data_IF_196351241619
#
_entry.id   IF_196351241619
#
_cell.length_a   1.000
_cell.length_b   1.000
_cell.length_c   1.000
_cell.angle_alpha   90.00
_cell.angle_beta   90.00
_cell.angle_gamma   90.00
#
_symmetry.space_group_name_H-M   'P 1'
#
loop_
_entity.id
_entity.type
_entity.pdbx_description
1 polymer ?
#
# COMPACT_ATOMS: atom_id res chain seq x y z
N UNK A 1 -13.68 -24.36 5.86
CA UNK A 1 -13.26 -23.85 4.48
C UNK A 1 -12.44 -23.06 4.89
N UNK A 2 -11.40 -23.32 4.27
CA UNK A 2 -9.96 -22.29 4.33
C UNK A 2 -9.60 -21.27 2.64
N UNK A 3 -11.01 -20.90 2.89
CA UNK A 3 -10.38 -20.30 1.26
C UNK A 3 -10.94 -18.93 1.69
N UNK A 4 -10.31 -17.57 0.62
CA UNK A 4 -10.62 -16.23 1.42
C UNK A 4 -11.85 -16.08 0.33
N UNK A 5 -12.04 -14.96 1.50
CA UNK A 5 -13.18 -14.28 0.53
C UNK A 5 -13.48 -13.62 -0.88
N UNK A 6 -14.17 -14.38 -1.66
CA UNK A 6 -14.09 -13.71 -3.26
C UNK A 6 -14.45 -12.24 -3.57
N UNK A 7 -14.31 -11.64 -4.65
CA UNK A 7 -15.19 -10.49 -5.26
C UNK A 7 -16.13 -10.45 -5.34
N UNK A 8 -16.78 -11.36 -6.07
CA UNK A 8 -18.43 -11.94 -6.13
C UNK A 8 -18.82 -13.14 -5.69
N UNK A 9 -20.04 -13.04 -5.33
CA UNK A 9 -20.76 -14.40 -4.81
C UNK A 9 -21.73 -14.26 -4.05
N UNK A 10 -22.34 -15.41 -3.25
CA UNK A 10 -23.21 -15.11 -2.23
C UNK A 10 -22.92 -14.79 -0.63
N UNK A 11 -21.46 -15.29 -0.37
CA UNK A 11 -20.34 -14.12 0.31
C UNK A 11 -19.75 -13.66 -0.10
N UNK A 12 -19.04 -12.66 0.05
CA UNK A 12 -18.32 -11.71 -1.08
C UNK A 12 -17.79 -10.40 -0.42
N UNK A 13 -16.56 -9.86 -0.83
CA UNK A 13 -16.59 -8.49 -0.72
C UNK A 13 -17.67 -7.26 -1.07
N UNK A 14 -18.29 -7.96 -2.22
CA UNK A 14 -19.77 -6.84 -2.46
C UNK A 14 -20.72 -7.23 -1.58
N UNK A 15 -20.90 -8.31 -1.06
CA UNK A 15 -21.52 -8.28 -0.01
C UNK A 15 -21.26 -7.56 1.49
N UNK A 16 -19.85 -7.63 1.35
CA UNK A 16 -18.77 -6.92 2.93
C UNK A 16 -19.94 -5.66 2.37
N UNK A 17 -18.72 -5.14 1.61
CA UNK A 17 -19.79 -3.73 1.02
C UNK A 17 -21.06 -3.22 1.24
N UNK A 18 -22.29 -4.19 0.69
CA UNK A 18 -23.21 -3.75 1.27
C UNK A 18 -23.87 -4.08 2.18
N UNK A 19 -23.09 -4.66 3.87
CA UNK A 19 -23.20 -4.75 5.26
C UNK A 19 -22.75 -3.15 5.61
N UNK A 20 -21.23 -2.49 4.90
CA UNK A 20 -21.06 -1.58 5.49
C UNK A 20 -21.52 -0.30 5.10
N UNK A 21 -22.18 -0.19 3.68
CA UNK A 21 -23.13 0.71 3.70
C UNK A 21 -24.64 0.58 4.82
N UNK A 22 -25.19 -0.45 5.16
CA UNK A 22 -26.03 -0.54 5.95
C UNK A 22 -25.24 0.09 7.50
N UNK A 23 -23.66 -0.30 7.31
CA UNK A 23 -23.36 0.69 8.57
C UNK A 23 -23.09 1.89 8.57
N UNK A 24 -23.81 2.66 6.93
CA UNK A 24 -23.50 4.36 7.15
C UNK A 24 -21.99 4.99 6.54
N UNK A 25 -21.60 3.18 5.70
CA UNK A 25 -20.16 3.33 4.87
C UNK A 25 -21.16 4.55 3.43
N UNK A 26 -20.41 5.33 2.79
CA UNK A 26 -20.79 5.56 1.53
C UNK A 26 -20.49 5.25 0.32
N UNK A 27 -21.06 4.86 -0.63
CA UNK A 27 -20.51 4.67 -2.08
C UNK A 27 -19.17 5.26 -2.51
N UNK A 28 -18.21 4.96 -2.50
CA UNK A 28 -17.09 5.45 -3.68
C UNK A 28 -16.82 5.03 -5.21
N UNK A 29 -15.62 4.45 -5.41
CA UNK A 29 -15.51 4.13 -6.69
C UNK A 29 -16.00 3.20 -7.34
N UNK A 30 -16.15 3.32 -8.75
CA UNK A 30 -16.21 2.04 -9.40
C UNK A 30 -15.50 1.44 -10.43
N UNK A 31 -15.74 0.04 -10.45
CA UNK A 31 -14.81 -0.50 -11.80
C UNK A 31 -15.06 -0.51 -12.73
N UNK A 32 -14.51 -0.33 -14.22
CA UNK A 32 -15.17 -0.53 -16.02
C UNK A 32 -16.04 -1.58 -15.76
N UNK A 33 -16.37 -2.68 -14.79
CA UNK A 33 -17.85 -3.16 -15.08
C UNK A 33 -18.65 -2.94 -13.69
N UNK A 34 -18.70 -1.57 -13.60
CA UNK A 34 -19.74 -0.95 -12.96
C UNK A 34 -19.82 -2.14 -11.41
N UNK A 35 -18.27 -2.46 -11.18
CA UNK A 35 -18.44 -3.10 -9.84
C UNK A 35 -18.17 -2.23 -8.49
N UNK A 36 -18.65 -1.97 -7.48
CA UNK A 36 -18.08 -1.26 -6.36
C UNK A 36 -16.90 -1.52 -5.73
N UNK A 37 -15.59 -0.80 -5.74
CA UNK A 37 -14.88 -1.10 -5.18
C UNK A 37 -13.77 -0.19 -4.46
N UNK A 38 -14.27 0.89 -3.57
CA UNK A 38 -14.56 1.41 -2.29
C UNK A 38 -15.35 2.01 -2.06
N UNK A 39 -15.45 2.49 -0.56
CA UNK A 39 -16.47 2.90 0.55
C UNK A 39 -15.74 4.28 0.91
N UNK A 40 -16.52 4.91 2.03
CA UNK A 40 -16.18 6.26 2.15
C UNK A 40 -16.78 6.99 3.49
N UNK A 41 -16.57 6.92 4.93
CA UNK A 41 -17.12 7.76 6.13
C UNK A 41 -16.26 8.79 6.97
N UNK A 42 -16.69 9.46 7.03
CA UNK A 42 -15.97 10.37 7.77
C UNK A 42 -14.88 10.98 7.40
N UNK A 43 -14.21 10.83 6.35
CA UNK A 43 -12.81 11.06 6.01
C UNK A 43 -12.16 9.95 5.86
N UNK A 44 -12.42 9.18 6.45
CA UNK A 44 -11.57 7.76 6.28
C UNK A 44 -12.52 6.85 4.84
N UNK A 45 -11.72 5.86 4.02
CA UNK A 45 -12.35 5.20 2.89
C UNK A 45 -11.34 3.65 3.40
N UNK A 46 -12.21 3.12 2.53
CA UNK A 46 -12.15 1.74 2.22
C UNK A 46 -11.97 1.46 0.92
N UNK A 47 -10.73 0.56 0.88
CA UNK A 47 -10.80 0.20 -0.54
C UNK A 47 -10.07 -1.02 -1.35
N UNK A 48 -10.11 -1.59 -2.15
CA UNK A 48 -9.49 -2.95 -2.32
C UNK A 48 -8.05 -2.93 -3.01
N UNK A 49 -7.07 -3.28 -2.81
CA UNK A 49 -5.97 -4.02 -3.34
C UNK A 49 -6.32 -5.37 -4.30
N UNK A 50 -4.74 -5.00 -5.07
CA UNK A 50 -5.26 -6.51 -6.34
C UNK A 50 -5.50 -7.38 -6.01
N UNK A 51 -5.21 -7.90 -4.94
CA UNK A 51 -5.74 -9.24 -4.72
C UNK A 51 -7.09 -9.57 -3.94
N UNK A 52 -7.79 -8.57 -4.39
CA UNK A 52 -8.97 -8.05 -2.79
C UNK A 52 -8.84 -7.84 -1.07
N UNK A 53 -7.50 -7.98 -1.08
CA UNK A 53 -7.07 -7.11 0.46
C UNK A 53 -7.81 -5.85 0.35
N UNK A 54 -8.55 -6.10 1.82
CA UNK A 54 -9.26 -4.89 2.44
C UNK A 54 -8.40 -3.71 2.54
N UNK A 55 -8.12 -2.96 2.87
CA UNK A 55 -7.71 -1.66 3.11
C UNK A 55 -8.20 -0.65 3.31
N UNK A 56 -8.15 -0.53 4.78
CA UNK A 56 -8.76 1.00 5.51
C UNK A 56 -7.30 2.17 5.51
N UNK A 57 -8.00 3.28 5.12
CA UNK A 57 -7.07 4.45 4.45
C UNK A 57 -8.07 5.61 5.95
N UNK A 58 -7.51 5.22 6.86
CA UNK A 58 -7.93 6.29 8.20
C UNK A 58 -7.95 7.78 7.77
N UNK A 59 -8.70 8.51 8.90
CA UNK A 59 -9.03 10.29 8.53
C UNK A 59 -7.53 10.29 9.23
N UNK A 60 -7.40 12.00 8.91
CA UNK A 60 -6.33 12.29 9.68
C UNK A 60 -7.01 12.64 11.38
N UNK A 61 -6.11 12.19 12.03
CA UNK A 61 -6.37 12.08 13.74
C UNK A 61 -4.96 12.76 14.53
N UNK A 62 -5.64 13.32 15.92
CA UNK A 62 -4.74 14.46 16.30
C UNK A 62 -3.63 13.51 16.95
N UNK A 63 -3.89 12.14 17.74
CA UNK A 63 -3.46 11.17 18.84
C UNK A 63 -3.60 9.97 18.39
N UNK A 64 -2.88 8.89 19.45
CA UNK A 64 -2.90 7.21 18.91
C UNK A 64 -3.97 6.88 19.43
N UNK A 65 -4.51 7.24 20.08
CA UNK A 65 -5.96 6.73 21.02
C UNK A 65 -7.02 7.24 19.95
N UNK A 66 -6.78 7.85 19.57
CA UNK A 66 -8.20 8.15 18.31
C UNK A 66 -7.64 7.09 17.27
N UNK A 67 -6.63 7.22 16.48
CA UNK A 67 -6.07 6.08 15.74
C UNK A 67 -6.45 4.82 15.89
N UNK A 68 -6.40 4.27 17.35
CA UNK A 68 -6.43 2.44 18.60
C UNK A 68 -8.10 2.43 17.77
N UNK A 69 -9.18 3.77 18.10
CA UNK A 69 -10.53 3.94 18.60
C UNK A 69 -11.26 3.86 16.93
N UNK A 70 -10.55 4.39 15.88
CA UNK A 70 -10.71 4.17 14.60
C UNK A 70 -10.92 2.94 14.13
N UNK A 71 -9.42 2.27 14.37
CA UNK A 71 -9.39 1.03 14.27
C UNK A 71 -10.12 -0.44 15.03
N UNK A 72 -9.90 -0.42 15.71
CA UNK A 72 -10.92 -1.21 16.82
C UNK A 72 -12.72 -1.22 16.20
N UNK A 73 -13.19 0.25 15.65
CA UNK A 73 -14.67 0.48 15.47
C UNK A 73 -14.47 -0.15 13.74
N UNK A 74 -13.68 0.19 12.77
CA UNK A 74 -13.92 -0.87 11.93
C UNK A 74 -13.71 -2.24 11.78
N UNK A 75 -12.52 -2.71 12.45
CA UNK A 75 -12.27 -4.34 12.89
C UNK A 75 -13.74 -5.13 13.38
N UNK A 76 -14.29 -4.12 14.53
CA UNK A 76 -16.02 -4.78 15.02
C UNK A 76 -16.48 -4.56 13.73
N UNK A 77 -17.25 -3.64 12.94
CA UNK A 77 -17.42 -3.91 11.76
C UNK A 77 -17.52 -5.22 10.97
N UNK A 78 -16.50 -5.07 10.95
CA UNK A 78 -15.85 -6.43 9.97
C UNK A 78 -15.95 -7.91 10.94
N UNK A 79 -15.55 -7.84 11.99
CA UNK A 79 -15.89 -9.29 13.14
C UNK A 79 -17.50 -9.16 12.75
N UNK A 80 -18.57 -8.37 12.88
CA UNK A 80 -20.10 -8.78 13.07
C UNK A 80 -20.17 -9.11 11.36
N UNK A 81 -20.11 -8.90 10.89
CA UNK A 81 -20.05 -9.14 8.93
C UNK A 81 -19.43 -10.59 9.05
N UNK A 82 -18.01 -10.91 9.39
CA UNK A 82 -17.46 -12.23 9.94
C UNK A 82 -18.23 -13.17 10.73
N UNK A 83 -19.10 -13.03 11.54
CA UNK A 83 -19.41 -14.03 12.59
C UNK A 83 -21.03 -13.77 12.00
N UNK A 84 -21.95 -13.49 10.99
CA UNK A 84 -22.94 -13.60 10.27
C UNK A 84 -22.59 -14.96 9.20
N UNK A 85 -21.52 -14.57 8.76
CA UNK A 85 -21.31 -15.11 7.41
C UNK A 85 -20.73 -16.59 7.74
N UNK A 86 -20.33 -16.99 8.96
CA UNK A 86 -19.21 -17.93 9.14
C UNK A 86 -17.89 -17.42 8.86
N UNK A 87 -17.00 -16.81 8.69
CA UNK A 87 -16.01 -16.13 8.42
C UNK A 87 -14.66 -16.07 9.30
N UNK A 88 -13.92 -15.93 9.16
CA UNK A 88 -12.64 -15.38 10.10
C UNK A 88 -11.93 -14.50 9.58
N UNK A 89 -11.51 -13.65 10.66
CA UNK A 89 -10.71 -12.38 9.90
C UNK A 89 -9.25 -12.48 10.68
N UNK A 90 -8.38 -12.81 10.00
CA UNK A 90 -6.97 -13.43 10.54
C UNK A 90 -5.92 -12.09 10.08
N UNK A 91 -5.47 -11.62 11.17
CA UNK A 91 -4.25 -9.96 11.08
C UNK A 91 -3.02 -10.88 10.61
N UNK A 92 -2.69 -10.39 9.02
CA UNK A 92 -1.12 -11.64 8.89
C UNK A 92 -0.50 -10.57 7.49
N UNK A 93 0.93 -10.46 7.97
CA UNK A 93 1.57 -9.60 6.66
C UNK A 93 1.17 -10.15 5.40
N UNK A 94 1.00 -11.55 5.19
CA UNK A 94 1.18 -12.80 4.06
C UNK A 94 0.30 -13.62 4.16
N UNK A 95 -0.74 -13.80 2.99
CA UNK A 95 -1.97 -15.27 2.87
C UNK A 95 -1.25 -16.15 3.18
N UNK A 96 -1.45 -16.99 4.45
CA UNK A 96 -0.75 -17.85 4.40
C UNK A 96 -1.08 -19.47 3.81
N UNK A 97 -2.12 -19.31 2.74
CA UNK A 97 -2.44 -20.48 2.07
C UNK A 97 -3.02 -20.31 1.11
N UNK A 98 -3.29 -19.18 0.61
CA UNK A 98 -3.47 -19.51 -1.30
C UNK A 98 -2.24 -19.61 -1.78
N UNK A 99 -2.33 -20.29 -3.16
CA UNK A 99 -0.97 -19.90 -3.92
C UNK A 99 -1.74 -18.52 -4.63
N UNK A 100 -0.45 -18.09 -5.60
CA UNK A 100 -0.52 -16.88 -6.49
C UNK A 100 -2.05 -16.96 -7.40
N UNK A 101 -1.72 -17.96 -7.93
CA UNK A 101 -2.55 -18.45 -8.98
C UNK A 101 -3.99 -18.65 -9.14
N UNK A 102 -4.27 -19.11 -7.57
CA UNK A 102 -5.63 -19.24 -7.05
C UNK A 102 -6.18 -17.65 -6.92
N UNK A 103 -5.74 -16.40 -6.70
CA UNK A 103 -6.15 -15.06 -6.37
C UNK A 103 -6.53 -14.79 -7.82
N UNK A 104 -7.90 -14.18 -7.64
CA UNK A 104 -8.33 -12.91 -8.48
C UNK A 104 -7.91 -11.99 -8.35
N UNK A 105 -7.47 -11.23 -9.59
CA UNK A 105 -7.08 -9.90 -10.06
C UNK A 105 -8.59 -9.25 -9.45
N UNK A 106 -8.41 -7.89 -9.18
CA UNK A 106 -9.21 -6.99 -9.51
C UNK A 106 -9.40 -6.18 -10.63
N UNK A 107 -10.33 -5.90 -11.68
CA UNK A 107 -9.69 -5.05 -12.80
C UNK A 107 -9.93 -3.62 -12.93
N UNK A 108 -9.02 -3.48 -12.32
CA UNK A 108 -8.14 -2.05 -12.61
C UNK A 108 -7.25 -1.49 -12.91
N UNK A 109 -7.14 -0.74 -14.48
CA UNK A 109 -6.52 -0.49 -15.47
C UNK A 109 -5.15 -0.14 -15.00
N UNK A 110 -4.84 0.55 -14.09
CA UNK A 110 -3.64 0.46 -12.91
C UNK A 110 -2.84 -0.42 -12.72
N UNK A 111 -3.62 -1.41 -12.39
CA UNK A 111 -3.54 -2.91 -12.18
C UNK A 111 -2.94 -3.72 -12.99
N UNK A 112 -3.43 -3.43 -14.27
CA UNK A 112 -3.20 -4.30 -15.36
C UNK A 112 -1.79 -3.91 -16.05
N UNK A 113 -1.38 -2.80 -16.11
CA UNK A 113 0.03 -2.47 -15.87
C UNK A 113 1.32 -2.56 -15.16
N UNK A 114 0.66 -2.53 -13.85
CA UNK A 114 1.68 -3.56 -12.86
C UNK A 114 1.81 -4.56 -13.19
N UNK A 115 0.67 -5.51 -13.13
CA UNK A 115 0.94 -6.70 -13.47
C UNK A 115 1.54 -7.25 -14.61
N UNK A 116 1.69 -6.67 -15.52
CA UNK A 116 2.70 -6.79 -17.07
C UNK A 116 3.87 -6.58 -16.51
N UNK A 117 4.18 -5.34 -15.92
CA UNK A 117 5.52 -4.45 -15.78
C UNK A 117 6.43 -5.47 -14.70
N UNK A 118 5.54 -5.66 -13.18
CA UNK A 118 6.56 -6.38 -12.34
C UNK A 118 7.24 -7.59 -12.60
N UNK A 119 6.96 -8.79 -13.31
CA UNK A 119 7.84 -9.85 -13.45
C UNK A 119 9.16 -9.15 -14.60
N UNK A 120 9.32 -8.16 -14.95
CA UNK A 120 10.25 -7.50 -15.81
C UNK A 120 11.12 -7.50 -14.91
N UNK A 121 10.80 -6.84 -13.99
CA UNK A 121 12.06 -6.19 -12.31
C UNK A 121 11.96 -7.02 -11.15
N UNK A 122 11.19 -7.70 -11.17
CA UNK A 122 11.78 -8.84 -10.00
C UNK A 122 10.86 -9.88 -10.39
N UNK A 123 10.83 -10.99 -9.48
CA UNK A 123 10.11 -12.49 -9.42
C UNK A 123 9.13 -12.48 -8.78
N UNK A 124 8.54 -11.32 -7.59
CA UNK A 124 7.54 -11.68 -6.32
C UNK A 124 6.78 -10.46 -6.94
N UNK A 125 7.17 -9.51 -7.54
CA UNK A 125 6.30 -8.26 -7.84
C UNK A 125 4.17 -8.73 -7.60
N UNK A 126 4.24 -9.68 -8.07
CA UNK A 126 2.99 -10.16 -8.31
C UNK A 126 2.31 -10.78 -6.69
N UNK A 127 2.94 -11.43 -5.95
CA UNK A 127 3.06 -12.02 -4.58
C UNK A 127 2.67 -10.46 -3.85
N UNK A 128 3.46 -9.48 -4.08
CA UNK A 128 3.46 -8.30 -3.42
C UNK A 128 2.04 -7.70 -3.83
N UNK A 129 1.26 -7.62 -4.98
CA UNK A 129 0.13 -7.36 -5.47
C UNK A 129 -1.11 -8.02 -5.12
N UNK A 130 -0.93 -9.44 -4.50
CA UNK A 130 -1.88 -10.10 -4.46
C UNK A 130 -2.12 -10.79 -3.00
N UNK A 131 -0.87 -10.60 -2.24
CA UNK A 131 -0.64 -11.73 -1.01
C UNK A 131 -0.15 -10.93 0.11
N UNK A 132 0.11 -9.62 0.07
CA UNK A 132 1.08 -8.65 1.18
C UNK A 132 -0.30 -8.14 1.73
N UNK A 133 0.00 -7.57 3.14
CA UNK A 133 -0.92 -6.87 3.93
C UNK A 133 -0.28 -6.42 5.04
N UNK A 134 -0.48 -5.14 5.58
CA UNK A 134 0.82 -4.16 5.68
C UNK A 134 0.19 -3.19 6.70
N UNK A 135 0.54 -2.73 7.85
CA UNK A 135 -0.15 -1.65 8.33
C UNK A 135 1.03 -0.87 8.47
N UNK A 136 0.69 0.57 7.78
CA UNK A 136 1.32 1.57 7.66
C UNK A 136 0.81 2.59 8.90
N UNK A 137 1.94 4.00 8.78
CA UNK A 137 1.64 4.90 10.03
C UNK A 137 1.86 5.95 9.15
N UNK A 138 1.23 7.24 9.37
CA UNK A 138 1.64 8.31 9.00
C UNK A 138 1.69 9.77 9.89
N UNK A 139 2.88 10.73 9.79
CA UNK A 139 3.50 11.13 10.61
C UNK A 139 4.06 12.83 9.85
N UNK A 140 3.34 13.62 11.04
CA UNK A 140 3.86 14.98 10.62
C UNK A 140 4.68 15.36 10.76
N UNK A 141 5.50 16.23 10.04
CA UNK A 141 6.62 17.22 10.56
C UNK A 141 6.60 19.01 10.58
N UNK A 142 7.19 19.19 11.45
CA UNK A 142 7.06 20.56 11.19
C UNK A 142 7.63 21.94 10.42
N UNK A 143 8.88 21.41 9.89
CA UNK A 143 9.79 21.98 8.62
C UNK A 143 10.38 21.43 8.07
N UNK A 144 11.21 21.33 7.24
CA UNK A 144 12.59 21.10 6.53
C UNK A 144 13.26 19.98 7.51
N UNK A 145 13.90 20.62 8.17
CA UNK A 145 14.73 20.16 9.52
C UNK A 145 14.03 18.81 9.95
N UNK A 146 13.13 19.05 10.87
CA UNK A 146 12.56 17.88 11.50
C UNK A 146 11.73 16.79 10.64
N UNK A 147 11.82 17.15 8.85
CA UNK A 147 11.10 16.28 8.25
C UNK A 147 13.02 15.61 8.07
N UNK A 148 13.57 15.56 7.85
CA UNK A 148 14.77 15.10 7.34
C UNK A 148 15.54 14.26 8.12
N UNK A 149 15.55 14.74 10.09
CA UNK A 149 15.77 14.31 10.81
C UNK A 149 14.38 12.81 10.65
N UNK A 150 13.53 12.88 10.81
CA UNK A 150 12.46 11.87 10.87
C UNK A 150 12.80 10.95 10.02
N UNK A 151 12.45 11.46 9.00
CA UNK A 151 13.10 10.67 7.29
C UNK A 151 13.86 9.48 7.78
N UNK A 152 15.50 10.22 7.77
CA UNK A 152 16.67 9.50 8.38
C UNK A 152 16.69 8.54 9.48
N UNK A 153 16.06 9.27 10.43
CA UNK A 153 15.89 8.13 11.82
C UNK A 153 14.61 7.40 11.86
N UNK A 154 13.75 7.39 10.77
CA UNK A 154 12.68 6.55 10.48
C UNK A 154 13.24 5.38 9.23
N UNK A 155 14.18 5.83 8.28
CA UNK A 155 14.99 4.50 7.84
C UNK A 155 16.01 3.58 8.50
N UNK A 156 16.65 4.38 9.29
CA UNK A 156 17.57 3.69 10.55
C UNK A 156 17.11 2.61 10.83
N UNK A 157 15.73 2.79 11.54
CA UNK A 157 15.12 2.11 12.22
C UNK A 157 14.60 0.93 12.07
N UNK A 158 14.23 0.93 10.44
CA UNK A 158 13.55 -0.35 9.83
C UNK A 158 13.64 -1.68 10.02
N UNK A 159 14.99 -1.68 9.81
CA UNK A 159 15.13 -3.13 10.23
C UNK A 159 14.55 -3.80 11.30
N UNK A 160 14.63 -2.57 12.37
CA UNK A 160 14.40 -3.20 13.50
C UNK A 160 13.13 -3.64 13.96
N UNK A 161 12.58 -2.59 12.97
CA UNK A 161 10.34 -2.40 12.98
C UNK A 161 10.35 -3.76 12.37
N UNK A 162 10.88 -3.95 11.07
CA UNK A 162 10.37 -4.86 10.52
C UNK A 162 10.83 -6.37 11.44
N UNK A 163 11.29 -6.44 11.62
CA UNK A 163 12.06 -7.46 12.62
C UNK A 163 10.66 -7.65 13.87
N UNK A 164 10.41 -6.50 14.45
CA UNK A 164 9.45 -6.57 15.73
C UNK A 164 8.44 -6.97 15.35
N UNK A 165 7.40 -6.14 13.93
CA UNK A 165 6.40 -6.78 13.41
C UNK A 165 6.77 -7.77 12.41
N UNK A 166 7.19 -8.64 12.12
CA UNK A 166 7.19 -9.70 11.65
C UNK A 166 6.43 -10.67 12.54
N UNK A 167 4.94 -10.74 11.07
CA UNK A 167 3.80 -11.75 11.33
C UNK A 167 3.55 -12.22 10.22
N UNK A 168 4.56 -12.94 9.42
CA UNK A 168 3.63 -13.89 7.96
C UNK A 168 4.53 -14.88 7.79
N UNK A 169 5.17 -15.87 8.80
CA UNK A 169 5.63 -17.21 8.80
C UNK A 169 5.31 -18.44 8.20
N UNK A 170 3.67 -17.98 7.70
CA UNK A 170 3.09 -19.44 6.34
C UNK A 170 3.08 -18.82 5.06
N UNK A 171 3.41 -19.94 4.25
CA UNK A 171 2.98 -19.82 2.50
C UNK A 171 2.46 -20.90 2.20
N UNK A 172 1.79 -21.15 1.56
CA UNK A 172 0.64 -22.29 0.99
C UNK A 172 0.18 -23.10 2.04
N UNK A 173 0.23 -22.87 3.03
CA UNK A 173 -0.64 -23.79 4.16
C UNK A 173 0.84 -24.56 5.02
N UNK A 174 1.88 -24.15 3.97
CA UNK A 174 3.76 -24.55 5.15
C UNK A 174 4.53 -23.51 5.62
N UNK A 175 5.01 -23.55 6.41
CA UNK A 175 6.13 -22.69 7.60
C UNK A 175 7.32 -22.99 6.76
N UNK A 176 7.65 -21.71 6.21
CA UNK A 176 9.22 -22.24 5.56
C UNK A 176 10.42 -21.84 6.20
N UNK A 177 10.14 -21.17 7.27
CA UNK A 177 11.28 -20.83 8.48
C UNK A 177 11.90 -19.57 8.18
N UNK A 178 10.55 -18.39 7.24
CA UNK A 178 10.87 -16.99 6.89
C UNK A 178 9.95 -16.35 8.00
N UNK A 179 10.47 -15.26 9.29
CA UNK A 179 9.17 -14.74 9.96
C UNK A 179 8.36 -13.83 9.67
N UNK A 180 8.74 -13.38 8.05
CA UNK A 180 7.98 -12.26 7.27
C UNK A 180 7.99 -12.83 5.73
N UNK A 181 6.85 -13.68 5.10
CA UNK A 181 6.80 -13.77 3.86
C UNK A 181 6.73 -12.46 3.06
N UNK A 182 6.33 -11.22 3.46
CA UNK A 182 5.85 -10.00 3.54
C UNK A 182 7.12 -9.25 2.80
N UNK A 183 7.90 -9.30 3.97
CA UNK A 183 9.46 -8.61 3.76
C UNK A 183 10.42 -9.32 2.43
N UNK A 184 9.85 -10.60 2.58
CA UNK A 184 10.82 -10.90 1.25
C UNK A 184 10.11 -11.24 0.37
N UNK A 185 9.33 -11.04 0.14
CA UNK A 185 8.65 -10.68 -0.82
C UNK A 185 9.22 -9.23 -1.54
N UNK A 186 8.79 -8.42 -0.68
CA UNK A 186 9.20 -6.74 -0.99
C UNK A 186 10.79 -6.72 -1.20
N UNK A 187 12.18 -7.60 -0.66
CA UNK A 187 12.63 -7.58 -1.46
C UNK A 187 13.01 -7.83 -2.67
N UNK A 188 12.60 -8.29 -3.39
CA UNK A 188 12.46 -9.27 -4.78
C UNK A 188 11.05 -8.91 -5.91
N UNK A 189 10.85 -7.36 -5.25
CA UNK A 189 9.63 -6.60 -6.34
C UNK A 189 9.99 -5.61 -7.05
N UNK A 190 10.86 -4.53 -7.00
CA UNK A 190 11.31 -3.76 -7.65
C UNK A 190 12.67 -2.68 -7.21
N UNK A 191 13.66 -3.61 -7.43
CA UNK A 191 14.76 -2.68 -6.43
C UNK A 191 14.97 -1.42 -6.69
N UNK A 192 14.66 -0.44 -7.78
CA UNK A 192 14.65 0.79 -8.35
C UNK A 192 13.81 1.62 -7.10
N UNK A 193 12.24 0.85 -6.80
CA UNK A 193 11.46 2.24 -5.94
C UNK A 193 11.09 1.11 -4.66
N UNK A 194 11.76 0.04 -4.74
CA UNK A 194 11.30 -0.58 -2.90
C UNK A 194 12.35 -0.62 -2.22
N UNK A 195 12.18 -0.96 -0.60
CA UNK A 195 13.50 -1.17 0.11
C UNK A 195 13.93 0.14 0.86
N UNK A 196 15.08 0.14 1.55
CA UNK A 196 15.29 1.15 1.96
C UNK A 196 16.70 1.72 1.21
N UNK A 197 16.91 2.96 0.85
CA UNK A 197 18.21 3.51 0.04
C UNK A 197 19.02 4.11 0.88
N UNK A 198 20.85 3.61 0.29
CA UNK A 198 21.50 4.09 1.30
C UNK A 198 21.66 5.61 0.94
N UNK A 199 21.40 6.74 0.58
CA UNK A 199 21.38 8.01 0.69
C UNK A 199 20.20 8.37 1.80
N UNK A 200 19.85 7.42 1.79
CA UNK A 200 18.14 7.59 2.96
C UNK A 200 18.76 7.26 4.36
N UNK A 201 19.64 7.01 4.35
CA UNK A 201 21.08 6.32 6.01
C UNK A 201 21.35 7.77 5.98
N UNK A 202 21.74 8.41 5.23
CA UNK A 202 23.35 9.47 5.70
C UNK A 202 22.35 10.86 6.01
N UNK A 203 23.68 11.07 6.96
CA UNK A 203 23.09 12.52 7.65
C UNK A 203 22.64 13.91 6.57
N UNK A 204 23.69 13.71 5.58
CA UNK A 204 23.84 14.52 4.22
C UNK A 204 22.61 14.53 3.70
N UNK A 205 21.60 13.62 3.39
CA UNK A 205 20.33 13.88 3.30
C UNK A 205 19.55 14.87 3.05
N UNK A 206 19.12 14.94 2.17
CA UNK A 206 17.98 16.47 2.04
C UNK A 206 16.68 15.97 1.15
N UNK A 207 15.91 17.05 1.21
CA UNK A 207 14.88 16.75 -0.02
C UNK A 207 15.03 16.69 -1.36
N UNK A 208 15.85 17.68 -2.00
CA UNK A 208 16.43 17.17 -3.26
C UNK A 208 17.02 15.73 -3.40
N UNK A 209 17.36 15.03 -2.90
CA UNK A 209 17.88 13.95 -2.87
C UNK A 209 16.99 12.71 -3.05
N UNK A 210 15.50 13.18 -2.26
CA UNK A 210 14.59 12.17 -2.60
C UNK A 210 13.92 12.67 -3.65
N UNK A 211 13.83 13.57 -4.12
CA UNK A 211 13.28 14.27 -5.28
C UNK A 211 14.49 13.52 -6.55
N UNK A 212 15.46 13.97 -6.49
CA UNK A 212 16.04 12.64 -7.85
C UNK A 212 16.28 11.55 -7.56
N UNK A 213 16.10 10.91 -6.25
CA UNK A 213 15.56 9.48 -6.07
C UNK A 213 14.21 9.00 -7.36
N UNK A 214 13.30 9.54 -6.57
CA UNK A 214 12.03 10.08 -7.38
C UNK A 214 11.64 10.03 -8.96
N UNK A 215 12.33 11.43 -9.19
CA UNK A 215 13.24 11.25 -10.98
C UNK A 215 13.34 10.20 -11.20
N UNK A 216 14.10 9.31 -10.88
CA UNK A 216 14.95 8.28 -11.55
C UNK A 216 14.08 6.87 -11.68
N UNK A 217 13.41 6.31 -10.66
CA UNK A 217 12.22 5.86 -11.12
C UNK A 217 11.24 5.99 -12.06
N UNK A 218 11.12 4.62 -12.59
CA UNK A 218 10.37 4.69 -14.00
C UNK A 218 8.95 4.59 -13.10
N UNK A 219 8.54 5.55 -14.32
CA UNK A 219 6.68 5.78 -14.37
C UNK A 219 6.03 4.49 -14.41
N UNK A 220 4.99 4.10 -14.10
CA UNK A 220 4.17 3.08 -14.18
C UNK A 220 3.16 3.14 -15.16
N UNK A 221 2.55 4.93 -14.96
CA UNK A 221 1.75 5.13 -15.93
C UNK A 221 1.07 6.74 -15.66
N UNK A 222 0.70 7.38 -16.92
CA UNK A 222 0.16 8.57 -16.86
C UNK A 222 -1.75 8.71 -16.91
N UNK A 223 -2.38 9.66 -16.53
CA UNK A 223 -3.75 9.52 -16.67
C UNK A 223 -4.10 10.56 -17.40
N UNK A 224 -4.03 10.23 -18.74
CA UNK A 224 -4.52 11.22 -19.98
C UNK A 224 -6.12 10.79 -20.31
N UNK A 225 -7.15 12.13 -20.17
CA UNK A 225 -8.61 11.52 -20.84
C UNK A 225 -9.12 10.30 -20.12
N UNK A 226 -9.32 10.31 -18.77
CA UNK A 226 -9.41 9.57 -17.98
C UNK A 226 -8.57 7.99 -17.91
N UNK A 227 -7.70 7.54 -18.89
CA UNK A 227 -7.33 6.30 -19.11
C UNK A 227 -5.84 6.54 -18.58
N UNK A 228 -5.28 4.94 -17.94
CA UNK A 228 -4.35 4.84 -17.79
C UNK A 228 -3.18 4.43 -19.07
N UNK A 229 -2.56 4.86 -18.90
CA UNK A 229 -1.08 5.05 -20.37
C UNK A 229 -0.11 4.56 -19.75
N UNK A 230 0.12 3.07 -20.33
CA UNK A 230 1.40 2.58 -19.96
C UNK A 230 2.88 3.47 -20.10
N UNK A 231 3.95 3.78 -19.35
CA UNK A 231 4.97 4.64 -19.55
C UNK A 231 5.92 3.95 -18.89
N UNK A 232 6.10 2.80 -18.34
CA UNK A 232 7.39 1.63 -17.74
C UNK A 232 8.52 2.13 -18.77
N UNK A 233 8.50 2.53 -19.87
CA UNK A 233 9.58 2.30 -20.69
C UNK A 233 10.41 3.73 -20.12
N UNK A 234 10.00 4.73 -19.48
CA UNK A 234 10.53 5.76 -18.87
C UNK A 234 10.49 6.29 -17.41
N UNK A 235 11.39 6.49 -17.02
CA UNK A 235 11.72 7.51 -15.85
C UNK A 235 10.95 8.46 -15.69
N UNK A 236 10.65 9.35 -14.49
CA UNK A 236 9.75 10.82 -14.73
C UNK A 236 10.71 11.78 -14.95
N UNK A 237 11.78 11.04 -14.76
CA UNK A 237 12.69 12.22 -15.53
C UNK A 237 12.79 12.69 -16.79
N UNK A 238 12.66 11.28 -17.62
CA UNK A 238 12.27 10.85 -18.89
C UNK A 238 11.62 11.76 -19.48
N UNK A 239 10.37 11.43 -18.89
CA UNK A 239 8.86 12.15 -18.84
C UNK A 239 9.51 13.59 -19.32
N UNK A 240 9.61 14.32 -18.67
CA UNK A 240 10.22 15.92 -18.12
C UNK A 240 10.63 16.07 -18.92
N UNK A 241 12.39 15.21 -19.48
CA UNK A 241 13.53 15.99 -20.33
C UNK A 241 12.91 15.41 -21.48
N UNK A 242 12.60 14.28 -22.05
CA UNK A 242 12.94 13.71 -23.57
C UNK A 242 11.73 14.02 -24.12
N UNK A 243 11.49 13.70 -25.49
CA UNK A 243 10.13 13.53 -26.03
C UNK A 243 9.85 12.04 -26.10
N UNK A 244 8.90 11.81 -25.88
CA UNK A 244 7.99 9.93 -25.65
C UNK A 244 8.09 9.71 -27.07
N UNK A 245 8.31 8.67 -27.55
CA UNK A 245 7.25 8.49 -29.22
C UNK A 245 6.04 8.34 -29.17
N UNK A 246 5.44 8.25 -28.02
CA UNK A 246 4.32 7.78 -28.42
C UNK A 246 3.61 9.15 -28.57
N UNK A 247 2.29 9.36 -29.34
CA UNK A 247 2.14 10.63 -29.88
C UNK A 247 1.13 10.97 -28.61
N UNK A 248 0.28 9.93 -28.17
CA UNK A 248 -0.24 10.63 -26.91
C UNK A 248 0.28 10.89 -25.70
N UNK A 249 1.54 10.44 -25.54
CA UNK A 249 2.51 10.50 -24.30
C UNK A 249 3.03 12.12 -24.94
N UNK A 250 3.54 12.60 -26.08
CA UNK A 250 4.18 13.46 -26.12
C UNK A 250 3.21 14.90 -26.13
N UNK A 251 1.98 14.49 -26.60
CA UNK A 251 1.09 16.09 -26.97
C UNK A 251 0.63 16.42 -25.56
N UNK A 252 1.19 15.30 -24.35
CA UNK A 252 0.28 15.59 -22.66
C UNK A 252 1.81 16.69 -22.40
N UNK A 253 0.78 17.57 -21.90
CA UNK A 253 1.54 18.28 -20.76
C UNK A 253 1.51 17.90 -18.87
N UNK A 254 2.88 17.46 -18.91
CA UNK A 254 3.00 16.82 -17.63
C UNK A 254 2.21 18.08 -16.43
N UNK A 255 1.46 17.41 -15.44
CA UNK A 255 0.98 18.33 -14.17
C UNK A 255 1.44 18.35 -13.14
N UNK A 256 1.45 18.68 -11.91
CA UNK A 256 1.77 18.38 -10.66
C UNK A 256 1.12 17.14 -9.95
N UNK A 257 0.21 17.11 -10.23
CA UNK A 257 -0.86 15.84 -9.98
C UNK A 257 -0.23 14.50 -10.65
N UNK A 258 0.51 14.74 -12.01
CA UNK A 258 1.35 13.47 -12.28
C UNK A 258 2.54 12.89 -11.55
N UNK A 259 3.28 14.30 -10.93
CA UNK A 259 4.22 13.34 -9.99
C UNK A 259 3.60 13.12 -8.48
N UNK A 260 2.65 13.86 -8.34
CA UNK A 260 1.63 13.18 -6.96
C UNK A 260 1.79 11.80 -7.03
N UNK A 261 1.08 11.70 -7.93
CA UNK A 261 0.49 10.15 -8.25
C UNK A 261 2.00 9.12 -8.91
N UNK A 262 2.80 9.80 -9.55
CA UNK A 262 4.21 9.27 -9.66
C UNK A 262 4.70 8.75 -8.00
N UNK A 263 4.79 9.53 -7.40
CA UNK A 263 5.11 9.47 -5.98
C UNK A 263 4.52 8.45 -5.02
N UNK A 264 3.03 8.02 -5.11
CA UNK A 264 2.41 7.54 -4.95
C UNK A 264 2.78 5.81 -5.34
N UNK A 265 3.15 5.80 -6.52
CA UNK A 265 3.89 4.03 -6.85
C UNK A 265 5.72 4.24 -6.06
N UNK A 266 6.05 4.84 -5.26
CA UNK A 266 7.20 4.67 -4.29
C UNK A 266 6.89 4.02 -3.33
N UNK A 267 7.38 2.62 -3.28
CA UNK A 267 7.75 1.73 -2.38
C UNK A 267 8.47 1.54 -1.42
N UNK A 268 9.29 2.64 -1.15
CA UNK A 268 10.21 2.65 0.12
C UNK A 268 10.08 2.15 1.63
N UNK A 269 10.92 1.68 2.35
CA UNK A 269 9.89 1.60 3.73
C UNK A 269 9.38 2.70 4.53
N UNK A 270 10.31 3.51 4.24
CA UNK A 270 9.47 5.19 4.76
C UNK A 270 9.48 5.76 3.12
N UNK A 271 8.16 6.51 3.13
CA UNK A 271 8.02 7.27 1.70
C UNK A 271 7.59 8.64 2.30
N UNK A 272 8.24 9.81 1.82
CA UNK A 272 7.56 11.03 1.40
C UNK A 272 6.53 11.45 0.64
N UNK A 273 5.38 12.15 1.26
CA UNK A 273 4.42 12.61 0.96
C UNK A 273 4.37 13.92 1.29
N UNK A 274 3.11 14.48 1.89
CA UNK A 274 2.89 15.87 2.07
C UNK A 274 3.13 15.71 3.82
N UNK A 275 3.25 14.34 3.72
CA UNK A 275 3.34 13.91 5.32
C UNK A 275 4.65 12.44 5.35
N UNK A 276 5.22 12.23 6.19
CA UNK A 276 5.95 10.90 6.30
C UNK A 276 5.46 9.40 6.69
N UNK A 277 5.28 8.69 5.74
CA UNK A 277 5.06 7.02 5.92
C UNK A 277 5.75 6.32 6.07
N UNK A 278 5.65 5.55 7.31
CA UNK A 278 6.21 4.29 7.83
C UNK A 278 5.52 3.14 6.92
N UNK A 279 5.89 1.93 7.04
CA UNK A 279 5.43 1.26 5.88
C UNK A 279 6.18 -0.30 6.04
N UNK A 280 7.42 -0.38 6.77
CA UNK A 280 7.87 -1.95 7.05
C UNK A 280 7.08 -2.55 7.39
N UNK A 281 6.11 -2.96 8.55
CA UNK A 281 5.58 -3.67 9.09
C UNK A 281 4.41 -4.43 8.84
N UNK A 282 4.30 -6.03 8.88
CA UNK A 282 3.28 -6.85 8.83
C UNK A 282 2.23 -6.54 9.10
N UNK A 283 1.27 -6.80 9.11
CA UNK A 283 -0.18 -6.66 9.23
C UNK A 283 -0.38 -7.66 10.46
N UNK A 284 -1.24 -7.01 11.44
CA UNK A 284 -1.14 -8.31 12.87
C UNK A 284 -2.50 -7.98 13.29
N UNK A 285 -2.57 -8.51 14.52
CA UNK A 285 -3.97 -8.41 15.63
C UNK A 285 -4.46 -6.93 15.71
N UNK A 286 -5.32 -6.46 16.49
CA UNK A 286 -5.49 -5.13 16.63
C UNK A 286 -4.76 -4.04 17.68
N UNK A 287 -4.41 -5.32 18.63
CA UNK A 287 -3.03 -4.79 19.32
C UNK A 287 -1.52 -4.10 18.67
N UNK A 288 -1.45 -5.02 17.58
CA UNK A 288 -0.35 -4.73 16.67
C UNK A 288 -0.34 -3.74 15.60
N UNK A 289 -1.68 -3.78 15.30
CA UNK A 289 -1.91 -2.60 14.98
C UNK A 289 -1.83 -1.34 15.54
N UNK A 290 -2.31 -0.98 16.73
CA UNK A 290 -2.15 -0.34 17.28
C UNK A 290 -0.82 0.36 18.08
N UNK A 291 -0.22 -0.90 18.39
CA UNK A 291 1.20 -0.84 18.63
C UNK A 291 2.69 0.00 17.49
N UNK A 292 2.11 0.00 16.37
CA UNK A 292 2.89 0.70 15.44
C UNK A 292 2.59 1.90 15.59
N UNK A 293 1.82 3.04 15.21
CA UNK A 293 2.03 4.32 15.80
C UNK A 293 2.33 4.67 17.24
N UNK A 294 1.94 3.67 17.94
CA UNK A 294 2.55 4.63 19.15
C UNK A 294 3.87 4.44 19.35
N UNK A 295 4.47 2.73 18.78
CA UNK A 295 5.99 3.17 18.97
C UNK A 295 6.66 4.36 18.13
N UNK A 296 6.36 4.57 16.78
CA UNK A 296 6.78 5.98 15.93
C UNK A 296 6.30 7.02 16.52
N UNK A 297 5.38 7.34 17.01
CA UNK A 297 4.99 8.21 17.80
C UNK A 297 6.15 9.08 19.07
N UNK A 298 6.68 7.79 20.03
CA UNK A 298 7.40 7.77 21.17
C UNK A 298 8.87 7.42 20.67
N UNK A 299 9.10 8.10 19.46
CA UNK A 299 10.04 7.62 18.68
C UNK A 299 10.67 8.97 18.01
N UNK A 300 9.62 9.69 17.25
CA UNK A 300 9.71 10.45 16.21
C UNK A 300 9.15 11.68 17.11
N UNK A 301 8.65 12.17 18.23
CA UNK A 301 8.25 13.09 18.91
C UNK A 301 8.49 13.24 20.40
#
# INVERSE_FOLDING_TARGET
DKKRLKFDGSISIQNLFQFLIEKGWQKGEYNAFNQLISLSKNGASVTLEPGCQLELSGKILKNVHQTCTETYEHLHELQEYAKLNNLCIIGLGFDPISKREDIEFIPKDRYRIMREYMPKVGSRGLDMMTRTCTVQANFDYFDEKDLIKKFVLANRLQPLVMALFSNSPFKEGSHNLIKSNRIHTWQDTDSERCGIKKEFLDQSFNIEKYVDFALKVKNYFLKINGKHIDTTSYSFHDLVTKTPKEKNIKEYNLTVSDWINHLSTIFTEVRLKSYLEVRGADAGKWEMICALPAFWTGILY
#
